data_IF_814792044954
#
_entry.id   IF_814792044954
#
_cell.length_a   1.000
_cell.length_b   1.000
_cell.length_c   1.000
_cell.angle_alpha   90.00
_cell.angle_beta   90.00
_cell.angle_gamma   90.00
#
_symmetry.space_group_name_H-M   'P 1'
#
loop_
_entity.id
_entity.type
_entity.pdbx_description
1 polymer ?
#
# COMPACT_ATOMS: atom_id res chain seq x y z
N UNK A 1 -0.37 -63.88 62.61
CA UNK A 1 -0.57 -65.39 62.65
C UNK A 1 -0.96 -66.48 63.72
N UNK A 2 -2.14 -67.04 62.99
CA UNK A 2 -3.08 -67.88 64.39
C UNK A 2 -2.92 -69.61 63.93
N UNK A 3 -2.12 -70.08 65.20
CA UNK A 3 -1.61 -71.29 64.68
C UNK A 3 -2.81 -72.31 65.22
N UNK A 4 -3.06 -73.39 64.75
CA UNK A 4 -3.64 -74.18 64.30
C UNK A 4 -3.67 -75.82 64.19
N UNK A 5 -4.68 -76.58 64.43
CA UNK A 5 -4.35 -78.22 64.81
C UNK A 5 -5.53 -78.94 64.58
N UNK A 6 -5.08 -80.50 64.73
CA UNK A 6 -6.73 -81.39 64.56
C UNK A 6 -7.96 -80.80 65.45
N UNK A 7 -7.14 -80.15 66.50
CA UNK A 7 -7.85 -79.86 67.70
C UNK A 7 -8.67 -78.46 67.79
N UNK A 8 -8.62 -77.37 66.83
CA UNK A 8 -8.96 -76.19 66.47
C UNK A 8 -7.79 -75.45 66.62
N UNK A 9 -8.35 -73.49 66.39
CA UNK A 9 -7.49 -73.06 66.09
C UNK A 9 -7.63 -72.38 67.38
N UNK A 10 -6.28 -71.72 67.42
CA UNK A 10 -5.98 -70.95 69.60
C UNK A 10 -6.54 -69.86 69.07
N UNK A 11 -7.83 -69.54 70.77
CA UNK A 11 -8.07 -68.07 70.85
C UNK A 11 -7.45 -67.32 71.78
N UNK A 12 -7.57 -66.32 70.84
CA UNK A 12 -6.92 -64.79 72.49
C UNK A 12 -5.66 -64.60 71.43
N UNK A 13 -5.35 -65.19 70.11
CA UNK A 13 -3.68 -64.73 69.28
C UNK A 13 -3.70 -62.99 69.36
N UNK A 14 -2.42 -62.34 69.96
CA UNK A 14 -2.70 -60.79 69.61
C UNK A 14 -2.44 -60.27 68.38
N UNK A 15 -2.69 -59.40 68.48
CA UNK A 15 -2.51 -58.75 66.58
C UNK A 15 -1.49 -57.53 66.75
N UNK A 16 -0.06 -57.84 66.23
CA UNK A 16 0.99 -56.84 65.82
C UNK A 16 1.25 -55.98 64.88
N UNK A 17 0.87 -54.76 65.14
CA UNK A 17 0.92 -53.97 64.01
C UNK A 17 2.62 -53.85 63.61
N UNK A 18 2.87 -53.61 62.57
CA UNK A 18 3.90 -52.64 62.02
C UNK A 18 3.65 -51.96 61.31
N UNK A 19 4.76 -50.76 61.03
CA UNK A 19 4.60 -50.11 60.36
C UNK A 19 6.13 -49.67 59.42
N UNK A 20 5.86 -49.63 57.93
CA UNK A 20 6.70 -49.75 57.12
C UNK A 20 7.24 -48.54 57.63
N UNK A 21 8.80 -48.56 56.89
CA UNK A 21 9.56 -47.15 57.01
C UNK A 21 8.82 -46.13 55.90
N UNK A 22 8.82 -45.13 55.64
CA UNK A 22 8.13 -44.33 54.36
C UNK A 22 9.36 -44.40 53.68
N UNK A 23 9.24 -44.67 52.11
CA UNK A 23 10.18 -44.41 50.91
C UNK A 23 10.87 -43.10 51.32
N UNK A 24 12.44 -42.75 51.36
CA UNK A 24 12.76 -41.50 50.93
C UNK A 24 12.46 -40.78 49.87
N UNK A 25 12.12 -39.71 50.60
CA UNK A 25 12.05 -38.74 48.81
C UNK A 25 12.93 -38.41 48.47
N UNK A 26 13.11 -37.97 46.94
CA UNK A 26 14.57 -37.75 45.99
C UNK A 26 13.85 -36.72 45.72
N UNK A 27 15.34 -35.66 45.52
CA UNK A 27 14.82 -34.91 44.44
C UNK A 27 14.73 -35.22 42.98
N UNK A 28 13.89 -34.29 42.30
CA UNK A 28 13.03 -34.78 40.98
C UNK A 28 14.12 -35.16 40.08
N UNK A 29 13.88 -35.43 38.75
CA UNK A 29 14.81 -35.66 37.62
C UNK A 29 14.28 -33.94 37.24
N UNK A 30 15.71 -33.89 35.92
CA UNK A 30 15.20 -32.49 35.18
C UNK A 30 14.33 -32.75 34.17
N UNK A 31 13.59 -31.97 33.66
CA UNK A 31 12.87 -32.07 32.86
C UNK A 31 13.36 -30.67 31.20
N UNK A 32 12.61 -30.80 29.95
CA UNK A 32 13.06 -29.39 29.25
C UNK A 32 11.23 -29.37 28.49
N UNK A 33 11.27 -28.29 28.38
CA UNK A 33 10.18 -27.57 27.10
C UNK A 33 10.28 -28.56 25.91
N UNK A 34 9.07 -29.26 25.53
CA UNK A 34 8.53 -29.91 24.63
C UNK A 34 7.82 -28.66 23.57
N UNK A 35 6.75 -27.89 24.05
CA UNK A 35 6.90 -26.95 23.14
C UNK A 35 6.82 -25.68 23.93
N UNK A 36 7.67 -24.50 22.82
CA UNK A 36 8.52 -24.90 21.70
C UNK A 36 9.17 -25.82 21.99
N UNK A 37 9.53 -26.36 21.06
CA UNK A 37 11.02 -28.13 20.98
C UNK A 37 12.09 -26.89 20.99
N UNK A 38 13.10 -27.51 21.12
CA UNK A 38 14.65 -26.94 21.20
C UNK A 38 14.40 -26.64 19.73
N UNK A 39 15.14 -25.39 19.37
CA UNK A 39 15.97 -24.89 18.18
C UNK A 39 14.73 -24.69 17.20
N UNK A 40 12.93 -24.63 17.77
CA UNK A 40 12.08 -24.06 16.92
C UNK A 40 12.02 -22.57 16.47
N UNK A 41 11.87 -22.25 15.17
CA UNK A 41 11.65 -20.95 14.57
C UNK A 41 10.32 -20.76 14.13
N UNK A 42 9.95 -19.55 14.15
CA UNK A 42 8.60 -18.90 13.59
C UNK A 42 7.39 -19.29 14.39
N UNK A 43 8.10 -19.31 15.99
CA UNK A 43 6.84 -19.73 17.02
C UNK A 43 6.05 -18.40 17.40
N UNK A 44 4.76 -18.45 17.47
CA UNK A 44 3.65 -17.12 17.13
C UNK A 44 3.93 -16.73 18.98
N UNK A 45 3.72 -15.42 19.09
CA UNK A 45 3.92 -14.84 20.27
C UNK A 45 3.16 -14.95 21.71
N UNK A 46 2.12 -15.76 21.03
CA UNK A 46 1.04 -15.95 21.99
C UNK A 46 1.07 -17.65 22.16
N UNK A 47 2.32 -17.94 22.48
CA UNK A 47 3.04 -19.11 22.44
C UNK A 47 2.23 -19.90 24.20
N UNK A 48 1.86 -21.55 23.77
CA UNK A 48 1.83 -21.77 25.08
C UNK A 48 3.06 -22.86 25.44
N UNK A 49 3.25 -22.59 26.65
CA UNK A 49 4.50 -23.84 26.93
C UNK A 49 3.79 -25.02 27.49
N UNK A 50 4.57 -26.28 27.37
CA UNK A 50 4.55 -27.74 27.33
C UNK A 50 5.79 -28.24 27.86
N UNK A 51 5.57 -29.14 28.70
CA UNK A 51 6.79 -30.40 29.11
C UNK A 51 6.16 -31.54 29.77
N UNK A 52 6.62 -32.26 29.89
CA UNK A 52 6.91 -33.45 30.34
C UNK A 52 6.44 -34.28 31.94
N UNK A 53 5.47 -34.20 32.59
CA UNK A 53 5.74 -34.61 34.01
C UNK A 53 6.51 -35.50 34.45
N UNK A 54 7.38 -35.35 35.29
CA UNK A 54 8.18 -35.89 35.82
C UNK A 54 7.89 -36.55 37.60
N UNK A 55 8.34 -37.88 37.16
CA UNK A 55 7.59 -38.64 39.04
C UNK A 55 8.31 -38.54 39.92
N UNK A 56 7.68 -37.66 40.75
CA UNK A 56 7.84 -37.42 42.21
C UNK A 56 8.07 -35.81 42.07
N UNK A 57 7.86 -34.90 41.19
CA UNK A 57 7.70 -33.80 41.11
C UNK A 57 6.55 -33.27 41.90
N UNK A 58 6.35 -32.28 42.76
CA UNK A 58 4.96 -31.67 43.69
C UNK A 58 4.98 -30.06 42.39
N UNK A 59 5.84 -29.58 42.15
CA UNK A 59 6.08 -28.35 41.66
C UNK A 59 6.89 -27.85 40.62
N UNK A 60 6.84 -26.74 39.56
CA UNK A 60 7.80 -26.74 38.52
C UNK A 60 8.21 -25.54 38.66
N UNK A 61 9.43 -24.85 38.80
CA UNK A 61 9.46 -23.60 38.06
C UNK A 61 10.07 -23.27 36.73
N UNK A 62 9.45 -22.42 36.02
CA UNK A 62 9.20 -22.11 34.75
C UNK A 62 10.61 -20.96 34.44
N UNK A 63 11.24 -20.61 33.85
CA UNK A 63 12.18 -19.58 33.72
C UNK A 63 12.16 -19.32 31.74
N UNK A 64 12.22 -18.16 31.67
CA UNK A 64 12.13 -17.58 30.60
C UNK A 64 12.73 -16.61 30.48
N UNK A 65 13.76 -16.09 29.32
CA UNK A 65 14.34 -14.98 29.17
C UNK A 65 15.06 -14.87 27.80
N UNK A 66 15.34 -14.00 27.64
CA UNK A 66 16.46 -13.39 26.19
C UNK A 66 17.34 -13.61 26.17
N UNK A 67 18.27 -14.11 27.06
CA UNK A 67 19.60 -14.90 27.47
C UNK A 67 20.04 -16.04 28.23
N UNK A 68 20.66 -17.15 27.72
CA UNK A 68 20.82 -17.99 28.33
C UNK A 68 21.50 -17.52 29.73
N UNK A 69 20.89 -18.46 30.91
CA UNK A 69 20.89 -17.80 32.15
C UNK A 69 20.38 -16.83 33.00
N UNK A 70 19.88 -15.65 31.96
CA UNK A 70 19.03 -14.19 31.94
C UNK A 70 17.41 -14.80 32.38
N UNK A 71 16.79 -14.55 33.03
CA UNK A 71 15.40 -14.98 33.41
C UNK A 71 14.56 -13.47 33.32
N UNK A 72 14.81 -12.75 32.93
CA UNK A 72 13.39 -11.86 32.59
C UNK A 72 12.65 -11.40 32.20
N UNK A 73 12.03 -12.21 31.58
CA UNK A 73 10.88 -12.73 31.26
C UNK A 73 9.78 -13.34 32.03
N UNK A 74 10.37 -14.62 32.51
CA UNK A 74 9.48 -15.24 33.44
C UNK A 74 10.82 -15.86 34.40
N UNK A 75 10.18 -15.78 35.74
CA UNK A 75 11.01 -16.75 36.78
C UNK A 75 9.90 -17.23 38.14
N UNK A 76 9.40 -17.92 37.98
CA UNK A 76 7.88 -18.16 38.71
C UNK A 76 8.01 -19.85 38.85
N UNK A 77 7.25 -20.21 40.44
CA UNK A 77 6.81 -21.51 40.60
C UNK A 77 5.28 -21.27 39.61
N UNK A 78 5.56 -21.82 38.87
CA UNK A 78 3.59 -22.23 38.21
C UNK A 78 2.88 -23.09 39.15
N UNK A 79 3.55 -23.97 39.77
CA UNK A 79 2.27 -25.37 40.47
C UNK A 79 2.72 -26.77 39.65
N UNK A 80 2.07 -27.27 40.31
CA UNK A 80 2.19 -29.05 39.62
C UNK A 80 1.28 -28.74 37.91
N UNK A 81 1.52 -28.04 37.66
CA UNK A 81 1.17 -28.20 36.11
C UNK A 81 2.42 -28.82 34.87
N UNK A 82 1.62 -28.72 33.60
CA UNK A 82 2.85 -29.61 32.56
C UNK A 82 2.33 -28.11 31.62
N UNK A 83 1.92 -27.16 31.72
CA UNK A 83 1.42 -26.53 30.53
C UNK A 83 1.36 -25.12 31.26
N UNK A 84 1.62 -24.02 30.30
CA UNK A 84 1.63 -22.94 30.96
C UNK A 84 1.35 -21.62 29.87
N UNK A 85 0.67 -20.72 30.13
CA UNK A 85 0.57 -19.27 28.91
C UNK A 85 1.11 -18.28 29.54
N UNK A 86 2.10 -17.62 28.84
CA UNK A 86 2.54 -16.40 29.53
C UNK A 86 1.27 -15.02 29.46
N UNK A 87 1.15 -14.31 30.54
CA UNK A 87 -0.02 -13.27 30.57
C UNK A 87 0.48 -12.05 29.69
N UNK A 88 1.31 -12.36 28.79
CA UNK A 88 1.70 -11.26 27.79
C UNK A 88 2.28 -11.59 26.52
N UNK A 89 2.15 -11.42 25.68
CA UNK A 89 2.75 -11.62 24.31
C UNK A 89 4.62 -11.70 24.39
N UNK A 90 4.90 -12.68 23.62
CA UNK A 90 6.58 -12.47 23.45
C UNK A 90 6.58 -11.03 22.20
N UNK A 91 8.15 -10.66 22.18
CA UNK A 91 8.18 -10.10 20.96
C UNK A 91 8.59 -10.82 19.62
N UNK A 92 7.88 -9.82 18.63
CA UNK A 92 8.59 -10.48 17.26
C UNK A 92 10.36 -10.70 16.98
N UNK A 93 10.83 -11.73 15.88
CA UNK A 93 12.33 -11.78 15.86
C UNK A 93 13.07 -11.68 16.92
N UNK A 94 12.67 -12.37 18.22
CA UNK A 94 13.31 -12.75 19.32
C UNK A 94 13.54 -13.94 19.56
N UNK A 95 14.60 -14.43 20.03
CA UNK A 95 15.15 -15.80 20.60
C UNK A 95 15.06 -15.73 22.25
N UNK A 96 14.39 -17.37 22.56
CA UNK A 96 14.26 -16.86 23.69
C UNK A 96 14.64 -17.97 24.37
N UNK A 97 15.10 -18.26 25.59
CA UNK A 97 16.09 -19.38 25.95
C UNK A 97 14.78 -19.62 27.12
N UNK A 98 14.37 -21.10 27.71
CA UNK A 98 13.54 -21.66 28.52
C UNK A 98 14.31 -22.79 29.43
N UNK A 99 14.00 -22.89 30.87
CA UNK A 99 14.45 -23.57 31.73
C UNK A 99 13.36 -24.59 32.51
N UNK A 100 13.43 -25.59 32.89
CA UNK A 100 12.15 -25.87 33.77
C UNK A 100 12.73 -27.18 34.76
N UNK A 101 12.39 -26.31 35.93
CA UNK A 101 13.14 -27.19 37.09
C UNK A 101 11.95 -27.59 37.94
N UNK A 102 11.77 -28.78 38.19
CA UNK A 102 11.09 -29.77 38.74
C UNK A 102 11.26 -29.52 40.32
N UNK A 103 10.57 -29.53 40.78
CA UNK A 103 10.92 -29.37 43.22
C UNK A 103 9.89 -30.33 43.64
N UNK A 104 10.24 -30.32 44.51
CA UNK A 104 9.23 -31.37 45.47
C UNK A 104 9.91 -31.20 47.21
N UNK A 105 9.33 -31.55 47.96
CA UNK A 105 9.93 -31.52 49.72
C UNK A 105 11.07 -31.87 49.46
N UNK A 106 11.84 -32.04 48.64
CA UNK A 106 13.58 -32.55 49.08
C UNK A 106 13.96 -31.85 48.35
N UNK A 107 13.54 -30.75 47.50
CA UNK A 107 14.33 -29.66 47.20
C UNK A 107 14.02 -29.61 45.20
N UNK A 108 15.16 -29.19 44.49
CA UNK A 108 14.70 -28.40 43.34
C UNK A 108 15.75 -29.35 42.49
N UNK A 109 15.22 -29.59 41.31
CA UNK A 109 16.38 -30.33 40.58
C UNK A 109 16.95 -29.19 40.30
N UNK A 110 18.66 -30.06 39.55
CA UNK A 110 19.99 -29.07 39.73
C UNK A 110 20.43 -29.53 38.27
N UNK A 111 21.29 -28.56 37.53
CA UNK A 111 21.67 -29.01 36.35
C UNK A 111 20.53 -28.90 35.14
N UNK A 112 19.60 -28.37 35.05
CA UNK A 112 18.04 -28.76 33.98
C UNK A 112 18.77 -27.53 32.85
N UNK A 113 18.77 -28.64 31.84
CA UNK A 113 18.88 -28.16 30.17
C UNK A 113 18.33 -27.17 30.08
N UNK A 114 18.86 -26.02 29.57
CA UNK A 114 18.19 -25.00 29.02
C UNK A 114 17.56 -25.01 27.36
N UNK A 115 16.48 -25.14 26.73
CA UNK A 115 16.58 -24.93 25.23
C UNK A 115 15.56 -23.68 24.90
N UNK A 116 15.79 -23.46 23.60
CA UNK A 116 16.06 -22.36 22.90
C UNK A 116 14.51 -22.34 22.02
N UNK A 117 13.92 -21.00 21.06
CA UNK A 117 12.74 -21.30 20.49
C UNK A 117 13.11 -19.60 20.22
N UNK A 118 13.03 -19.02 18.53
CA UNK A 118 12.67 -18.40 17.83
C UNK A 118 11.31 -17.62 17.34
N UNK A 119 10.66 -16.26 18.00
CA UNK A 119 9.43 -16.38 17.71
C UNK A 119 9.27 -15.80 16.13
N UNK A 120 8.08 -15.55 15.86
CA UNK A 120 7.83 -15.22 14.17
C UNK A 120 8.36 -13.60 13.79
N UNK A 121 8.91 -13.56 12.88
CA UNK A 121 8.75 -12.28 12.22
C UNK A 121 8.05 -11.63 12.64
N UNK A 122 8.05 -10.31 12.35
CA UNK A 122 6.74 -8.88 12.31
C UNK A 122 6.22 -8.49 11.05
N UNK A 123 5.50 -8.05 10.86
CA UNK A 123 4.94 -7.10 9.82
C UNK A 123 4.78 -5.53 10.17
N UNK A 124 5.17 -4.87 10.10
CA UNK A 124 5.17 -3.63 10.71
C UNK A 124 4.40 -2.91 10.40
N UNK A 125 3.80 -2.70 8.79
CA UNK A 125 3.14 -2.10 8.07
C UNK A 125 2.05 -2.82 7.42
N UNK A 126 2.14 -4.27 7.83
CA UNK A 126 0.65 -4.62 7.39
C UNK A 126 0.39 -4.87 6.07
N UNK A 127 1.47 -4.81 5.53
CA UNK A 127 1.61 -5.30 4.04
C UNK A 127 0.98 -6.70 3.28
N UNK A 128 1.42 -7.54 4.05
CA UNK A 128 1.59 -9.01 4.08
C UNK A 128 3.00 -9.91 3.76
N UNK A 129 4.21 -9.01 3.79
CA UNK A 129 5.48 -9.34 3.93
C UNK A 129 5.78 -9.01 4.77
N UNK A 130 7.03 -9.93 5.45
CA UNK A 130 7.37 -9.90 7.04
C UNK A 130 8.46 -9.01 6.35
N UNK A 131 8.85 -7.70 7.90
CA UNK A 131 9.92 -7.06 8.39
C UNK A 131 11.24 -7.69 7.83
N UNK A 132 11.34 -8.93 7.85
CA UNK A 132 12.99 -9.70 7.61
C UNK A 132 13.25 -9.35 5.63
N UNK A 133 11.79 -9.86 4.65
CA UNK A 133 11.65 -9.42 3.69
C UNK A 133 11.43 -8.38 2.93
N UNK A 134 11.03 -7.72 3.79
CA UNK A 134 9.98 -6.31 3.20
C UNK A 134 11.33 -5.24 2.87
N UNK A 135 11.53 -5.11 1.97
CA UNK A 135 12.19 -3.55 1.30
C UNK A 135 11.56 -2.39 1.56
N UNK A 136 10.35 -2.38 0.95
CA UNK A 136 9.62 -1.15 1.64
C UNK A 136 8.52 -0.71 2.94
N UNK A 137 8.89 -0.98 4.17
CA UNK A 137 8.91 -1.00 5.41
C UNK A 137 7.84 -0.35 5.78
N UNK A 138 6.85 0.74 4.99
CA UNK A 138 5.67 2.06 5.11
C UNK A 138 4.67 1.70 4.07
N UNK A 139 4.77 0.72 3.72
CA UNK A 139 3.77 0.78 2.43
C UNK A 139 2.11 0.75 3.17
N UNK A 140 1.17 1.73 2.91
CA UNK A 140 0.24 2.13 3.30
C UNK A 140 -0.49 0.53 2.94
N UNK A 141 -1.52 0.40 4.11
CA UNK A 141 -2.37 -0.45 4.22
C UNK A 141 -3.30 -1.03 3.21
N UNK A 142 -2.99 -1.60 2.26
CA UNK A 142 -4.44 -2.07 1.12
C UNK A 142 -3.86 -1.50 0.12
N UNK A 143 -2.67 -1.16 -0.09
CA UNK A 143 -1.62 -1.14 -1.80
C UNK A 143 -0.94 -2.49 -1.84
N UNK A 144 -1.59 -3.05 -3.32
CA UNK A 144 -1.14 -4.46 -3.63
C UNK A 144 0.24 -4.27 -3.52
N UNK A 145 1.47 -5.24 -3.34
CA UNK A 145 2.82 -5.50 -3.19
C UNK A 145 3.77 -6.35 -3.66
N UNK A 146 4.40 -6.65 -4.47
CA UNK A 146 5.33 -7.66 -4.47
C UNK A 146 5.51 -8.45 -3.79
N UNK A 147 6.51 -9.34 -3.85
CA UNK A 147 7.24 -10.36 -2.71
C UNK A 147 7.89 -9.93 -1.62
N UNK A 148 8.85 -8.60 -2.27
CA UNK A 148 9.58 -7.90 -1.60
C UNK A 148 9.22 -6.23 -0.56
N UNK A 149 7.45 -6.32 -0.14
CA UNK A 149 6.65 -5.54 0.34
C UNK A 149 6.61 -4.44 -0.58
N UNK A 150 7.11 -4.19 -1.87
CA UNK A 150 7.00 -3.17 -2.67
C UNK A 150 5.87 -2.77 -3.47
N UNK A 151 5.40 -1.69 -3.49
CA UNK A 151 3.92 -1.68 -4.41
C UNK A 151 4.08 -1.54 -5.41
N UNK A 152 2.86 -2.63 -6.27
CA UNK A 152 2.81 -2.46 -7.62
C UNK A 152 2.15 -2.17 -7.93
N UNK A 153 1.65 -1.55 -9.37
CA UNK A 153 0.40 -1.16 -10.16
C UNK A 153 0.03 -2.09 -10.29
N UNK A 154 -1.33 -2.53 -9.95
CA UNK A 154 -2.61 -3.25 -10.00
C UNK A 154 -3.74 -3.58 -11.03
N UNK A 155 -3.74 -1.98 -11.60
CA UNK A 155 -4.76 -1.42 -12.85
C UNK A 155 -4.27 -0.54 -12.97
N UNK A 156 -3.93 -0.12 -14.20
CA UNK A 156 -3.43 0.92 -15.66
C UNK A 156 -4.71 1.89 -14.97
N UNK A 157 -3.77 3.15 -14.94
CA UNK A 157 -4.62 4.20 -14.99
C UNK A 157 -5.08 4.92 -16.19
N UNK A 158 -6.64 4.86 -16.46
CA UNK A 158 -6.78 5.50 -17.62
C UNK A 158 -7.66 6.97 -17.23
N UNK A 159 -7.49 7.54 -18.31
CA UNK A 159 -7.94 9.33 -17.86
C UNK A 159 -8.83 9.65 -19.18
N UNK A 160 -9.96 10.51 -18.54
CA UNK A 160 -10.75 10.72 -19.58
C UNK A 160 -10.86 12.51 -19.70
N UNK A 161 -10.77 13.21 -20.58
CA UNK A 161 -10.36 14.86 -20.91
C UNK A 161 -11.85 15.27 -20.71
N UNK A 162 -12.50 16.21 -20.46
CA UNK A 162 -13.26 17.36 -20.89
C UNK A 162 -12.93 18.84 -20.98
N UNK A 163 -12.84 19.10 -21.88
CA UNK A 163 -12.21 20.43 -22.18
C UNK A 163 -13.69 21.72 -22.31
N UNK A 164 -13.64 22.63 -21.68
CA UNK A 164 -14.56 24.25 -21.56
C UNK A 164 -14.03 25.19 -21.79
N UNK A 165 -13.52 26.01 -22.83
CA UNK A 165 -12.77 27.08 -22.98
C UNK A 165 -11.77 27.04 -22.52
N UNK A 166 -10.99 27.41 -21.30
CA UNK A 166 -9.47 27.66 -20.96
C UNK A 166 -9.08 26.16 -19.70
N UNK A 167 -10.24 25.90 -19.21
CA UNK A 167 -10.57 24.64 -18.27
C UNK A 167 -10.55 23.38 -18.60
N UNK A 168 -9.78 22.56 -17.93
CA UNK A 168 -9.90 20.75 -18.23
C UNK A 168 -10.32 20.05 -16.68
N UNK A 169 -11.12 19.35 -17.59
CA UNK A 169 -11.27 18.26 -16.27
C UNK A 169 -10.60 16.74 -16.71
N UNK A 170 -10.13 16.49 -16.24
CA UNK A 170 -9.39 15.03 -16.16
C UNK A 170 -10.32 13.91 -14.81
N UNK A 171 -10.53 13.08 -15.33
CA UNK A 171 -11.09 11.81 -14.53
C UNK A 171 -10.89 10.55 -14.91
N UNK A 172 -9.95 10.34 -13.92
CA UNK A 172 -9.34 9.01 -13.97
C UNK A 172 -10.15 8.02 -12.97
N UNK A 173 -9.65 6.18 -13.65
CA UNK A 173 -10.12 5.20 -13.68
C UNK A 173 -9.27 4.70 -13.52
N UNK A 174 -8.77 3.33 -12.42
CA UNK A 174 -7.99 2.30 -12.04
C UNK A 174 -6.74 3.36 -11.59
N UNK A 175 -5.70 2.40 -10.32
CA UNK A 175 -5.01 2.71 -9.61
C UNK A 175 -5.72 3.06 -8.29
N UNK A 176 -4.82 3.40 -7.50
CA UNK A 176 -5.03 3.72 -5.83
C UNK A 176 -4.80 5.09 -5.30
N UNK A 177 -5.78 5.78 -4.60
CA UNK A 177 -5.22 7.45 -4.23
C UNK A 177 -4.58 7.32 -3.36
N UNK A 178 -3.97 8.33 -2.64
CA UNK A 178 -3.53 9.35 -3.26
C UNK A 178 -3.16 9.25 -4.95
N UNK A 179 -3.40 10.57 -5.94
CA UNK A 179 -3.21 10.89 -7.07
C UNK A 179 -2.00 11.98 -6.78
N UNK A 180 -1.27 11.57 -7.39
CA UNK A 180 0.07 12.68 -7.40
C UNK A 180 0.13 13.19 -8.75
N UNK A 181 -0.28 14.14 -9.54
CA UNK A 181 0.17 14.96 -10.46
C UNK A 181 0.94 16.27 -10.56
N UNK A 182 0.98 16.38 -11.96
CA UNK A 182 2.20 17.53 -12.49
C UNK A 182 1.61 18.15 -13.73
N UNK A 183 1.29 19.35 -14.40
CA UNK A 183 1.13 19.56 -15.49
C UNK A 183 2.47 20.82 -15.74
N UNK A 184 2.74 20.66 -17.32
CA UNK A 184 3.88 21.10 -17.85
C UNK A 184 5.08 20.97 -17.37
N UNK A 185 5.24 20.39 -16.70
CA UNK A 185 6.81 19.71 -15.87
C UNK A 185 6.82 20.72 -14.39
N UNK A 186 5.68 21.55 -14.10
CA UNK A 186 5.44 22.21 -12.51
C UNK A 186 5.88 21.15 -11.54
N UNK A 187 5.01 21.82 -10.71
CA UNK A 187 5.10 21.16 -9.14
C UNK A 187 4.08 20.21 -9.17
N UNK A 188 4.28 18.53 -8.23
CA UNK A 188 3.74 17.94 -7.98
C UNK A 188 2.76 18.35 -7.40
N UNK A 189 1.30 17.89 -7.33
CA UNK A 189 0.45 17.99 -6.33
C UNK A 189 -0.64 16.60 -6.08
N UNK A 190 -1.20 16.92 -5.08
CA UNK A 190 -1.79 15.81 -4.60
C UNK A 190 -3.24 15.87 -4.48
N UNK A 191 -4.14 14.59 -4.46
CA UNK A 191 -5.43 14.61 -4.61
C UNK A 191 -6.07 13.36 -4.15
N UNK A 192 -7.16 13.49 -3.19
CA UNK A 192 -7.84 12.49 -3.22
C UNK A 192 -8.91 12.15 -4.25
N UNK A 193 -9.12 12.56 -4.95
CA UNK A 193 -10.50 12.92 -5.96
C UNK A 193 -9.91 12.25 -7.41
N UNK A 194 -11.04 11.43 -7.66
CA UNK A 194 -11.09 10.87 -8.74
C UNK A 194 -11.03 12.19 -10.26
N UNK A 195 -10.57 13.06 -9.59
CA UNK A 195 -11.03 14.29 -10.92
C UNK A 195 -10.15 15.30 -10.38
N UNK A 196 -9.32 16.16 -11.66
CA UNK A 196 -8.63 16.68 -11.83
C UNK A 196 -8.87 18.12 -12.48
N UNK A 197 -9.22 19.16 -11.47
CA UNK A 197 -10.00 20.53 -12.15
C UNK A 197 -8.25 20.91 -12.09
N UNK A 198 -8.36 21.28 -13.82
CA UNK A 198 -7.34 22.68 -14.19
C UNK A 198 -8.16 23.82 -14.63
N UNK A 199 -7.77 24.88 -14.17
CA UNK A 199 -8.26 26.16 -15.10
C UNK A 199 -7.29 27.47 -15.41
N UNK A 200 -7.99 28.43 -16.02
CA UNK A 200 -7.12 29.00 -16.41
C UNK A 200 -5.98 28.85 -17.15
N UNK A 201 -5.90 27.31 -18.66
CA UNK A 201 -4.72 27.48 -19.25
C UNK A 201 -4.98 28.17 -19.94
N UNK A 202 -3.31 28.61 -20.49
CA UNK A 202 -3.34 29.60 -21.90
C UNK A 202 -3.48 28.52 -22.83
N UNK A 203 -3.75 29.14 -23.79
CA UNK A 203 -3.73 28.42 -25.39
C UNK A 203 -2.70 27.82 -25.87
N UNK A 204 -2.13 26.17 -26.27
CA UNK A 204 -1.03 25.70 -26.81
C UNK A 204 -2.06 23.76 -26.02
N UNK A 205 -0.29 23.43 -25.85
CA UNK A 205 -0.13 22.17 -25.85
C UNK A 205 -0.07 21.64 -24.43
N UNK A 206 -0.44 21.19 -23.71
CA UNK A 206 -0.34 20.86 -22.57
C UNK A 206 -0.12 19.40 -22.23
N UNK A 207 0.20 19.01 -21.10
CA UNK A 207 0.61 17.71 -20.40
C UNK A 207 0.70 17.21 -19.00
N UNK A 208 -0.15 16.37 -18.48
CA UNK A 208 -0.61 16.38 -17.26
C UNK A 208 0.11 14.53 -16.99
N UNK A 209 1.08 14.93 -16.34
CA UNK A 209 1.82 13.63 -15.63
C UNK A 209 0.88 12.85 -14.18
N UNK A 210 0.52 11.51 -14.05
CA UNK A 210 -0.10 11.23 -13.13
C UNK A 210 0.42 9.87 -12.74
N UNK A 211 0.46 9.93 -11.08
CA UNK A 211 1.20 8.20 -9.99
C UNK A 211 -0.35 8.36 -9.44
N UNK A 212 -0.33 7.06 -9.25
CA UNK A 212 -1.43 6.98 -8.15
C UNK A 212 -0.21 6.03 -6.72
N UNK A 213 -0.56 6.20 -5.68
CA UNK A 213 -0.15 5.39 -4.18
C UNK A 213 0.05 3.85 -4.71
N UNK A 214 -0.43 2.89 -6.05
CA UNK A 214 0.39 1.63 -6.13
C UNK A 214 1.26 1.50 -7.29
N UNK A 215 2.05 2.77 -7.61
CA UNK A 215 2.72 2.78 -8.58
C UNK A 215 2.39 3.03 -10.22
N UNK A 216 1.17 3.10 -10.09
CA UNK A 216 0.60 2.86 -11.62
C UNK A 216 0.90 4.58 -12.27
N UNK A 217 1.52 4.60 -13.44
CA UNK A 217 1.79 6.05 -13.94
C UNK A 217 0.75 5.86 -15.73
N UNK A 218 0.37 7.40 -15.72
CA UNK A 218 -0.06 7.63 -16.90
C UNK A 218 0.52 8.97 -17.48
N UNK A 219 0.41 9.72 -18.71
CA UNK A 219 0.81 10.63 -19.36
C UNK A 219 -0.30 10.96 -20.52
N UNK A 220 -1.29 12.07 -19.58
CA UNK A 220 -2.17 12.68 -21.00
C UNK A 220 -1.49 13.85 -21.86
N UNK A 221 -1.66 14.16 -23.18
CA UNK A 221 -1.83 15.11 -23.82
C UNK A 221 -2.58 15.62 -24.10
N UNK A 222 -2.83 17.13 -24.60
CA UNK A 222 -4.29 17.42 -24.50
C UNK A 222 -3.85 18.98 -25.10
N UNK A 223 -4.31 20.26 -25.94
CA UNK A 223 -4.40 21.54 -26.11
C UNK A 223 -5.69 22.08 -26.04
N UNK A 224 -5.01 23.38 -25.49
CA UNK A 224 -6.20 24.26 -25.67
C UNK A 224 -6.18 25.31 -26.44
N UNK A 225 -7.89 25.59 -27.00
CA UNK A 225 -7.85 26.27 -28.17
C UNK A 225 -7.97 28.03 -27.70
N UNK A 226 -7.10 28.66 -28.28
CA UNK A 226 -6.85 29.87 -27.75
C UNK A 226 -7.21 31.01 -29.21
N UNK A 227 -8.45 31.42 -28.83
CA UNK A 227 -8.66 32.80 -29.67
C UNK A 227 -8.48 34.13 -29.79
N UNK A 228 -7.52 34.37 -30.54
CA UNK A 228 -7.05 35.87 -30.74
C UNK A 228 -8.05 37.03 -31.86
N UNK A 229 -8.67 37.82 -30.81
CA UNK A 229 -10.14 38.59 -32.04
C UNK A 229 -9.15 39.63 -32.70
N UNK A 230 -8.24 39.49 -32.95
CA UNK A 230 -7.38 40.66 -33.36
C UNK A 230 -6.42 40.05 -34.02
N UNK A 231 -6.06 40.08 -35.72
CA UNK A 231 -4.71 40.34 -36.48
C UNK A 231 -4.36 41.67 -37.16
N UNK A 232 -2.79 41.75 -37.04
CA UNK A 232 -2.48 42.89 -37.90
C UNK A 232 -2.00 42.59 -38.56
N UNK A 233 -1.71 41.96 -39.58
CA UNK A 233 -1.04 41.47 -40.57
C UNK A 233 -0.04 42.48 -41.66
N UNK A 234 0.55 43.11 -40.15
CA UNK A 234 1.64 44.24 -41.04
C UNK A 234 3.37 43.78 -41.35
N UNK A 235 3.55 42.59 -40.99
CA UNK A 235 5.04 41.82 -41.13
C UNK A 235 5.64 42.05 -39.78
N UNK A 236 5.34 42.77 -38.55
CA UNK A 236 6.02 43.33 -37.39
C UNK A 236 6.47 42.33 -36.46
N UNK A 237 5.75 40.76 -36.76
CA UNK A 237 6.01 39.48 -36.13
C UNK A 237 4.99 39.32 -34.72
N UNK A 238 4.28 40.48 -34.79
CA UNK A 238 2.88 40.51 -33.77
C UNK A 238 1.82 40.07 -34.18
N UNK A 239 0.74 39.57 -33.84
CA UNK A 239 -0.36 39.25 -34.62
C UNK A 239 -0.64 39.26 -35.63
N UNK A 240 0.38 38.98 -36.80
CA UNK A 240 0.45 38.89 -37.97
C UNK A 240 -0.40 37.75 -38.69
N UNK A 241 -0.93 36.89 -37.92
CA UNK A 241 -1.83 35.79 -38.10
C UNK A 241 -2.90 35.37 -37.46
N UNK A 242 -3.66 34.78 -37.90
CA UNK A 242 -4.62 33.92 -36.72
C UNK A 242 -3.85 32.55 -36.89
N UNK A 243 -2.75 31.99 -35.53
CA UNK A 243 -2.71 30.72 -35.50
C UNK A 243 -3.58 29.58 -34.53
N UNK A 244 -4.32 28.89 -35.26
CA UNK A 244 -4.72 27.84 -35.06
C UNK A 244 -4.27 26.31 -35.23
N UNK A 245 -3.32 26.35 -35.14
CA UNK A 245 -2.50 24.85 -35.89
C UNK A 245 -2.76 24.08 -34.74
N UNK A 246 -3.36 24.46 -33.57
CA UNK A 246 -3.31 23.43 -32.35
C UNK A 246 -4.62 22.67 -32.60
N UNK A 247 -5.45 22.79 -33.39
CA UNK A 247 -6.27 22.12 -34.28
C UNK A 247 -6.09 20.84 -35.32
N UNK A 248 -4.82 20.72 -35.33
CA UNK A 248 -4.17 19.62 -36.15
C UNK A 248 -4.24 18.43 -34.99
N UNK A 249 -4.12 18.80 -33.38
CA UNK A 249 -4.34 18.00 -32.78
C UNK A 249 -5.22 17.00 -32.19
N UNK A 250 -6.37 17.83 -32.84
CA UNK A 250 -8.12 17.79 -33.01
C UNK A 250 -8.28 16.72 -33.80
N UNK A 251 -9.82 15.92 -33.59
CA UNK A 251 -10.59 14.91 -34.29
C UNK A 251 -11.58 15.98 -35.20
N UNK A 252 -11.62 15.47 -36.11
CA UNK A 252 -12.61 16.33 -37.24
C UNK A 252 -12.56 17.62 -37.40
N UNK A 253 -11.54 18.29 -37.29
CA UNK A 253 -11.51 20.17 -37.17
C UNK A 253 -12.03 20.79 -38.54
N UNK A 254 -12.43 21.42 -37.99
CA UNK A 254 -13.32 22.58 -39.34
C UNK A 254 -12.97 23.66 -38.92
N UNK A 255 -12.30 25.11 -40.00
CA UNK A 255 -12.68 25.99 -39.76
C UNK A 255 -12.97 27.04 -40.92
N UNK A 256 -13.96 27.98 -40.71
CA UNK A 256 -14.02 28.51 -41.92
C UNK A 256 -14.40 30.11 -41.38
N UNK A 257 -13.98 31.05 -41.65
CA UNK A 257 -13.34 32.69 -41.61
C UNK A 257 -14.84 33.34 -42.96
N UNK A 258 -15.48 34.26 -42.51
CA UNK A 258 -16.39 35.05 -43.82
C UNK A 258 -16.58 36.26 -43.38
N UNK A 259 -17.25 36.90 -44.83
CA UNK A 259 -17.10 38.49 -44.14
C UNK A 259 -18.72 38.74 -43.81
N UNK A 260 -18.82 40.18 -43.55
CA UNK A 260 -20.27 40.06 -43.23
C UNK A 260 -21.57 39.74 -44.16
N UNK A 261 -21.44 39.26 -45.36
CA UNK A 261 -22.09 38.71 -46.49
C UNK A 261 -22.27 37.56 -46.83
N UNK A 262 -21.45 36.74 -45.24
CA UNK A 262 -21.48 35.08 -45.62
C UNK A 262 -20.49 34.94 -46.72
N UNK A 263 -19.75 35.40 -47.42
CA UNK A 263 -18.55 34.90 -48.17
C UNK A 263 -17.49 34.08 -47.53
N UNK A 264 -17.21 33.14 -48.11
CA UNK A 264 -16.12 32.25 -47.66
C UNK A 264 -14.63 32.98 -48.03
N UNK A 265 -13.93 33.69 -46.62
CA UNK A 265 -12.81 34.16 -46.72
C UNK A 265 -11.43 33.46 -46.71
N UNK A 266 -11.10 32.17 -45.60
CA UNK A 266 -10.66 31.53 -45.43
C UNK A 266 -11.31 30.19 -45.29
N UNK A 267 -10.82 28.96 -45.27
CA UNK A 267 -11.31 27.71 -44.55
C UNK A 267 -9.74 26.75 -44.43
N UNK A 268 -9.49 26.75 -43.19
CA UNK A 268 -8.75 25.93 -42.52
C UNK A 268 -8.73 24.48 -42.76
N UNK A 269 -7.76 23.72 -43.23
CA UNK A 269 -7.26 22.73 -42.76
C UNK A 269 -6.12 22.26 -42.53
N UNK A 270 -5.27 20.76 -42.56
CA UNK A 270 -3.98 20.19 -42.81
C UNK A 270 -3.03 21.15 -43.56
N UNK A 271 -3.16 21.01 -44.28
CA UNK A 271 -1.97 22.02 -45.61
C UNK A 271 -1.91 23.41 -45.26
N UNK A 272 -2.61 24.12 -44.88
CA UNK A 272 -2.51 25.73 -44.30
C UNK A 272 -2.40 25.56 -43.11
N UNK A 273 -2.06 24.45 -42.14
CA UNK A 273 -1.98 24.49 -40.66
C UNK A 273 -2.83 25.01 -39.76
N UNK A 274 -4.30 25.46 -40.61
CA UNK A 274 -5.13 26.67 -39.32
C UNK A 274 -4.79 27.71 -39.00
N UNK A 275 -3.68 28.10 -39.98
CA UNK A 275 -3.18 29.71 -39.82
C UNK A 275 -3.46 30.34 -41.24
N UNK A 276 -3.84 31.80 -40.49
CA UNK A 276 -4.46 32.79 -41.83
C UNK A 276 -4.08 34.01 -41.87
N UNK A 277 -3.20 34.07 -42.40
CA UNK A 277 -2.59 35.77 -42.40
C UNK A 277 -3.03 36.96 -43.18
N UNK A 278 -4.46 36.64 -42.80
CA UNK A 278 -5.52 37.78 -43.16
C UNK A 278 -5.41 38.36 -44.97
N UNK A 279 -5.27 37.21 -45.60
CA UNK A 279 -5.15 37.05 -46.84
C UNK A 279 -6.09 36.65 -47.61
N UNK A 280 -6.75 37.13 -48.95
CA UNK A 280 -7.88 36.56 -49.91
C UNK A 280 -6.85 36.14 -50.94
N UNK A 281 -6.87 34.61 -51.44
CA UNK A 281 -6.14 34.36 -53.34
C UNK A 281 -4.78 35.47 -52.80
N UNK A 282 -3.98 35.63 -51.30
CA UNK A 282 -2.97 36.13 -51.57
C UNK A 282 -2.72 37.96 -51.82
N UNK A 283 -4.32 38.52 -51.76
CA UNK A 283 -4.22 39.64 -51.39
C UNK A 283 -4.65 39.77 -50.01
N UNK A 284 -4.17 41.34 -49.51
CA UNK A 284 -4.83 41.52 -48.23
C UNK A 284 -6.28 42.20 -47.90
N UNK A 285 -7.16 41.58 -47.21
CA UNK A 285 -8.26 41.72 -47.15
C UNK A 285 -8.17 43.14 -46.47
N UNK A 286 -9.63 43.80 -46.48
CA UNK A 286 -9.59 45.28 -45.65
C UNK A 286 -9.58 44.90 -44.39
N UNK A 287 -9.57 46.13 -44.21
CA UNK A 287 -9.48 46.33 -42.43
C UNK A 287 -11.33 46.11 -41.64
N UNK A 288 -11.82 45.15 -41.13
CA UNK A 288 -12.84 44.88 -40.97
C UNK A 288 -13.02 43.92 -39.92
N UNK A 289 -14.19 43.37 -39.17
CA UNK A 289 -14.74 42.62 -38.57
C UNK A 289 -14.97 41.37 -39.71
N UNK A 290 -14.58 39.92 -39.57
CA UNK A 290 -14.31 38.84 -39.92
C UNK A 290 -15.29 37.90 -38.83
N UNK A 291 -16.29 37.01 -39.54
CA UNK A 291 -17.09 35.89 -38.56
C UNK A 291 -16.59 34.77 -38.99
N UNK A 292 -15.64 34.00 -37.47
CA UNK A 292 -15.25 32.72 -37.84
C UNK A 292 -16.24 31.65 -36.96
N UNK A 293 -16.62 30.65 -37.92
CA UNK A 293 -17.33 29.17 -37.11
C UNK A 293 -15.74 28.20 -37.31
N UNK A 294 -15.81 27.55 -35.91
CA UNK A 294 -14.76 26.32 -35.64
C UNK A 294 -15.64 25.21 -35.38
N UNK A 295 -15.12 24.03 -35.20
CA UNK A 295 -15.70 23.09 -34.79
C UNK A 295 -14.59 21.76 -35.02
N UNK A 296 -14.33 21.03 -33.51
CA UNK A 296 -13.49 20.06 -33.57
C UNK A 296 -13.87 18.76 -32.64
N UNK A 297 -13.64 17.26 -32.81
CA UNK A 297 -13.86 16.67 -31.15
C UNK A 297 -12.54 16.70 -30.33
N UNK A 298 -12.63 15.94 -29.02
CA UNK A 298 -11.63 16.12 -28.18
C UNK A 298 -11.44 14.43 -28.72
N UNK A 299 -10.03 13.75 -28.86
CA UNK A 299 -9.58 12.85 -28.45
C UNK A 299 -10.63 11.93 -27.36
N UNK A 300 -10.79 10.85 -28.44
CA UNK A 300 -12.07 10.14 -27.77
C UNK A 300 -13.51 10.74 -27.23
N UNK A 301 -13.55 11.73 -27.49
CA UNK A 301 -15.30 12.28 -27.37
C UNK A 301 -15.85 11.93 -28.53
N UNK A 302 -17.21 11.62 -28.32
CA UNK A 302 -18.41 11.56 -28.99
C UNK A 302 -18.94 13.03 -29.23
N UNK A 303 -18.67 14.20 -28.54
CA UNK A 303 -19.18 15.27 -28.70
C UNK A 303 -18.45 16.22 -29.03
N UNK A 304 -18.95 16.96 -30.30
CA UNK A 304 -17.86 17.82 -31.32
C UNK A 304 -18.46 19.36 -30.40
N UNK A 305 -17.11 19.84 -29.77
CA UNK A 305 -16.91 20.81 -29.68
C UNK A 305 -17.29 21.90 -30.68
N UNK A 306 -17.89 23.09 -30.70
CA UNK A 306 -17.79 24.48 -31.71
C UNK A 306 -17.47 25.76 -30.92
N UNK A 307 -17.03 26.37 -31.33
CA UNK A 307 -17.01 27.97 -31.32
C UNK A 307 -17.11 29.22 -32.20
N UNK A 308 -17.68 29.47 -32.09
CA UNK A 308 -17.92 30.99 -32.98
C UNK A 308 -17.73 32.42 -32.75
N UNK A 309 -17.53 33.27 -33.25
CA UNK A 309 -17.03 34.53 -32.93
C UNK A 309 -16.48 35.77 -33.66
N UNK A 310 -16.29 36.58 -33.27
CA UNK A 310 -15.67 37.62 -34.66
C UNK A 310 -14.30 37.76 -34.43
N UNK A 311 -13.27 38.06 -35.50
CA UNK A 311 -12.14 38.75 -35.50
C UNK A 311 -12.07 39.66 -36.16
N UNK A 312 -11.48 40.79 -35.85
CA UNK A 312 -10.74 42.24 -36.79
C UNK A 312 -9.23 41.82 -36.85
N UNK A 313 -9.78 42.22 -38.39
CA UNK A 313 -8.27 42.32 -39.30
C UNK A 313 -8.55 43.76 -39.32
N UNK A 314 -7.09 43.99 -38.62
CA UNK A 314 -6.17 45.61 -38.91
C UNK A 314 -5.10 45.86 -39.80
N UNK A 315 -5.32 46.74 -41.06
CA UNK A 315 -4.19 46.55 -42.05
C UNK A 315 -4.44 47.73 -41.87
N UNK A 316 -2.86 48.33 -41.86
CA UNK A 316 -2.32 49.62 -41.85
C UNK A 316 -1.87 50.01 -43.25
#
# INVERSE_FOLDING_TARGET
IIPSNSAGSASGCSVTNFITEAQPITVPACTSATIPANGATNIGIATNFSWTAVTGATSYILQIGTASGTWNILNQNVGNVTTFNLPNDLNYSTQYFVRIIPSNSAGSASGCSVTNFTTVYGDEDGDGVTDDKDQCPNTPLGIPVDSNGCPVCSAPLMTTINIQENDAEISISGGISPFNYRVDNGLWQSTSSNSIVLNDLEGGLHTIEINSADTCETILEFSIIEMHNVITPNGDGINDVLDLSTLLLKEEPKLIIVDRYSNKIFEGNANNQFIWDGKLNGRPIKTDSYWFYMQWKEPNSQTPSKKQGWILVKNR
#
